data_IF_698247542806
#
_entry.id   IF_698247542806
#
_cell.length_a   1.000
_cell.length_b   1.000
_cell.length_c   1.000
_cell.angle_alpha   90.00
_cell.angle_beta   90.00
_cell.angle_gamma   90.00
#
_symmetry.space_group_name_H-M   'P 1'
#
loop_
_entity.id
_entity.type
_entity.pdbx_description
1 polymer ?
#
# COMPACT_ATOMS: atom_id res chain seq x y z
N UNK A 1 -24.99 -13.09 -18.41
CA UNK A 1 -23.21 -12.99 -18.64
C UNK A 1 -23.01 -12.14 -17.56
N UNK A 2 -22.65 -12.67 -16.42
CA UNK A 2 -22.11 -12.51 -14.62
C UNK A 2 -20.40 -12.07 -15.46
N UNK A 3 -19.98 -10.66 -15.01
CA UNK A 3 -18.41 -10.28 -15.35
C UNK A 3 -17.89 -10.81 -14.54
N UNK A 4 -16.41 -11.32 -14.73
CA UNK A 4 -15.72 -11.69 -13.97
C UNK A 4 -15.19 -11.08 -12.29
N UNK A 5 -15.00 -11.51 -11.34
CA UNK A 5 -14.80 -10.73 -10.29
C UNK A 5 -13.29 -10.64 -10.18
N UNK A 6 -12.97 -9.21 -10.76
CA UNK A 6 -11.89 -8.83 -10.92
C UNK A 6 -10.59 -8.89 -9.84
N UNK A 7 -11.24 -9.76 -8.62
CA UNK A 7 -10.39 -10.28 -7.32
C UNK A 7 -10.05 -11.21 -6.92
N UNK A 8 -10.13 -12.39 -8.07
CA UNK A 8 -9.73 -13.88 -7.75
C UNK A 8 -8.30 -14.04 -8.05
N UNK A 9 -7.77 -14.80 -6.64
CA UNK A 9 -6.33 -14.72 -6.47
C UNK A 9 -5.87 -15.79 -7.36
N UNK A 10 -5.07 -15.67 -8.46
CA UNK A 10 -4.13 -16.82 -8.89
C UNK A 10 -2.47 -16.93 -8.25
N UNK A 11 -2.20 -18.23 -7.75
CA UNK A 11 -1.18 -18.58 -7.40
C UNK A 11 -0.48 -18.52 -8.03
N UNK A 12 1.01 -17.67 -8.05
CA UNK A 12 2.56 -17.51 -8.53
C UNK A 12 2.52 -19.50 -8.68
N UNK A 13 3.66 -19.47 -9.86
CA UNK A 13 4.60 -20.30 -9.85
C UNK A 13 5.02 -20.77 -8.82
N UNK A 14 5.81 -21.81 -8.42
CA UNK A 14 6.66 -22.66 -7.59
C UNK A 14 8.07 -22.23 -7.54
N UNK A 15 8.88 -21.91 -6.36
CA UNK A 15 10.47 -21.70 -6.74
C UNK A 15 11.01 -22.95 -6.88
N UNK A 16 12.26 -22.96 -7.31
CA UNK A 16 13.19 -24.22 -7.25
C UNK A 16 13.46 -24.54 -5.92
N UNK A 17 13.16 -26.18 -5.82
CA UNK A 17 13.80 -26.60 -4.45
C UNK A 17 14.95 -27.54 -4.54
N UNK A 18 15.95 -27.71 -3.70
CA UNK A 18 17.02 -28.38 -3.95
C UNK A 18 17.55 -29.33 -2.42
N UNK A 19 17.51 -29.99 -3.03
CA UNK A 19 18.25 -31.33 -1.53
C UNK A 19 19.58 -32.00 -1.79
N UNK A 20 20.20 -30.88 -0.87
CA UNK A 20 21.84 -31.22 -1.00
C UNK A 20 22.11 -32.75 -0.19
N UNK A 21 23.09 -33.28 -0.54
CA UNK A 21 23.73 -34.45 -0.19
C UNK A 21 24.85 -34.21 0.95
N UNK A 22 25.25 -34.80 1.72
CA UNK A 22 25.77 -34.48 3.02
C UNK A 22 27.25 -33.52 2.99
N UNK A 23 27.64 -34.09 1.58
CA UNK A 23 28.55 -33.72 1.19
C UNK A 23 28.61 -32.44 0.46
N UNK A 24 27.49 -32.21 -0.33
CA UNK A 24 27.33 -30.52 -0.58
C UNK A 24 26.38 -30.00 0.51
N UNK A 25 25.62 -30.33 2.04
CA UNK A 25 25.77 -29.29 3.12
C UNK A 25 26.70 -29.13 3.78
N UNK A 26 27.48 -30.01 3.63
CA UNK A 26 28.94 -29.45 4.30
C UNK A 26 29.40 -28.15 4.31
N UNK A 27 29.36 -27.49 2.97
CA UNK A 27 29.56 -26.10 3.07
C UNK A 27 28.46 -25.42 2.46
N UNK A 28 27.80 -24.75 2.84
CA UNK A 28 26.96 -23.66 2.34
C UNK A 28 27.19 -23.13 1.41
N UNK A 29 27.83 -21.97 1.26
CA UNK A 29 28.43 -21.13 0.71
C UNK A 29 28.97 -22.15 -0.68
N UNK A 30 29.51 -22.78 -1.20
CA UNK A 30 30.02 -23.48 -1.60
C UNK A 30 28.27 -23.79 -2.80
N UNK A 31 27.51 -24.36 -2.19
CA UNK A 31 26.19 -24.98 -2.22
C UNK A 31 25.43 -24.51 -2.66
N UNK A 32 25.66 -22.65 -2.27
CA UNK A 32 24.27 -21.42 -2.63
C UNK A 32 25.29 -21.08 -4.31
N UNK A 33 26.71 -21.16 -4.11
CA UNK A 33 27.22 -20.77 -5.62
C UNK A 33 27.09 -21.72 -6.75
N UNK A 34 27.09 -23.34 -6.34
CA UNK A 34 26.36 -23.89 -7.30
C UNK A 34 25.08 -23.88 -7.75
N UNK A 35 24.01 -23.64 -7.09
CA UNK A 35 22.61 -23.49 -7.05
C UNK A 35 22.55 -22.19 -7.93
N UNK A 36 23.48 -21.48 -7.92
CA UNK A 36 23.11 -19.73 -8.27
C UNK A 36 22.42 -19.09 -9.31
N UNK A 37 23.45 -19.98 -10.45
CA UNK A 37 22.73 -19.99 -12.00
C UNK A 37 21.01 -20.15 -12.73
N UNK A 38 20.70 -21.30 -11.27
CA UNK A 38 19.35 -21.59 -10.91
C UNK A 38 18.28 -20.45 -10.46
N UNK A 39 18.88 -20.09 -9.18
CA UNK A 39 17.81 -19.61 -8.31
C UNK A 39 18.07 -18.26 -8.60
N UNK A 40 19.06 -17.52 -9.01
CA UNK A 40 18.90 -15.85 -9.47
C UNK A 40 18.03 -15.79 -10.28
N UNK A 41 17.42 -16.68 -11.21
CA UNK A 41 16.23 -16.36 -12.12
C UNK A 41 15.02 -16.23 -11.46
N UNK A 42 14.99 -16.81 -10.75
CA UNK A 42 13.95 -16.77 -9.57
C UNK A 42 13.60 -15.89 -8.39
N UNK A 43 14.93 -15.29 -8.02
CA UNK A 43 15.19 -14.15 -7.32
C UNK A 43 15.12 -15.03 -5.57
N UNK A 44 14.17 -16.19 -5.43
CA UNK A 44 14.44 -16.80 -4.20
C UNK A 44 13.88 -18.30 -4.83
N UNK A 45 14.63 -19.53 -3.92
CA UNK A 45 14.84 -21.07 -3.74
C UNK A 45 14.61 -21.53 -2.29
N UNK A 46 14.16 -22.46 -2.46
CA UNK A 46 13.89 -23.21 -1.48
C UNK A 46 15.02 -24.46 -1.07
N UNK A 47 16.09 -24.57 -0.13
CA UNK A 47 16.56 -25.72 0.35
C UNK A 47 15.87 -26.31 1.28
N UNK A 48 16.01 -28.11 1.24
CA UNK A 48 15.62 -28.70 2.36
C UNK A 48 16.82 -29.58 2.69
N UNK A 49 17.43 -29.30 3.77
CA UNK A 49 17.96 -30.00 4.20
C UNK A 49 17.98 -32.10 4.12
N UNK A 50 19.59 -32.24 4.17
CA UNK A 50 19.29 -34.11 4.68
C UNK A 50 18.56 -34.42 5.68
N UNK A 51 17.38 -35.56 5.31
CA UNK A 51 16.73 -35.87 6.32
C UNK A 51 16.88 -36.39 7.71
N UNK A 52 18.39 -36.76 7.52
CA UNK A 52 18.93 -37.24 9.13
C UNK A 52 19.05 -35.61 10.15
N UNK A 53 19.20 -34.17 9.32
CA UNK A 53 20.03 -33.34 10.03
C UNK A 53 18.56 -32.60 10.59
N UNK A 54 18.29 -32.90 12.03
CA UNK A 54 17.06 -32.54 12.24
C UNK A 54 17.79 -31.93 14.10
N UNK A 55 18.47 -30.90 13.43
CA UNK A 55 18.74 -29.46 14.97
C UNK A 55 17.40 -29.68 15.77
N UNK A 56 18.23 -29.97 17.60
CA UNK A 56 17.16 -29.80 18.53
C UNK A 56 16.94 -28.07 18.97
N UNK A 57 15.52 -28.36 18.76
CA UNK A 57 15.12 -26.71 19.05
C UNK A 57 15.64 -26.02 20.75
N UNK A 58 16.50 -24.76 20.67
CA UNK A 58 17.28 -24.89 21.95
C UNK A 58 16.03 -23.29 22.33
N UNK A 59 15.39 -23.31 22.57
CA UNK A 59 14.22 -22.04 23.21
C UNK A 59 13.16 -23.04 23.73
N UNK A 60 13.00 -22.78 24.99
CA UNK A 60 12.12 -23.36 26.31
C UNK A 60 10.69 -22.66 25.59
N UNK A 61 9.89 -23.03 25.24
CA UNK A 61 8.48 -22.80 24.48
C UNK A 61 7.59 -21.87 25.74
N UNK A 62 7.66 -22.25 26.95
CA UNK A 62 6.83 -21.97 28.03
C UNK A 62 7.70 -21.08 29.05
N UNK A 63 8.81 -20.65 28.40
CA UNK A 63 9.17 -19.65 29.14
C UNK A 63 9.57 -18.91 28.07
N UNK A 64 9.26 -18.67 26.46
CA UNK A 64 9.42 -17.44 25.52
C UNK A 64 8.22 -16.59 25.90
N UNK A 65 9.08 -15.30 26.46
CA UNK A 65 7.61 -14.26 26.62
C UNK A 65 8.08 -12.96 25.08
N UNK A 66 7.23 -12.79 24.09
CA UNK A 66 7.52 -11.84 23.44
C UNK A 66 6.67 -10.75 23.88
N UNK A 67 6.56 -9.76 23.15
CA UNK A 67 5.50 -8.47 22.77
C UNK A 67 4.90 -8.68 20.98
N UNK A 68 3.75 -9.18 20.94
CA UNK A 68 3.53 -9.36 19.92
C UNK A 68 3.08 -8.37 18.88
N UNK A 69 3.01 -7.80 17.69
CA UNK A 69 2.65 -6.89 16.72
C UNK A 69 1.71 -7.38 16.50
N UNK A 70 0.37 -5.75 16.25
CA UNK A 70 -0.48 -6.11 15.44
C UNK A 70 -0.25 -6.09 14.13
N UNK A 71 -1.20 -6.67 13.25
CA UNK A 71 -0.60 -6.65 11.69
C UNK A 71 -2.40 -6.42 11.09
N UNK A 72 -2.83 -5.12 10.91
CA UNK A 72 -4.32 -5.02 10.23
C UNK A 72 -3.96 -5.11 8.31
N UNK A 73 -4.20 -6.01 8.00
CA UNK A 73 -4.28 -6.64 6.57
C UNK A 73 -4.57 -5.54 5.44
N UNK A 74 -5.80 -5.09 6.12
CA UNK A 74 -6.69 -3.32 4.67
C UNK A 74 -5.53 -2.86 5.14
N UNK A 75 -4.53 -2.40 6.10
CA UNK A 75 -3.93 -1.88 5.98
C UNK A 75 -2.69 -1.89 5.24
N UNK A 76 -2.67 -3.14 5.11
CA UNK A 76 -0.81 -3.48 4.56
C UNK A 76 -0.67 -3.06 3.07
N UNK A 77 -1.82 -2.68 2.02
CA UNK A 77 -0.99 -2.64 0.73
C UNK A 77 -0.35 -1.32 0.87
N UNK A 78 1.07 -1.11 0.21
CA UNK A 78 1.53 -0.09 0.35
C UNK A 78 1.36 1.23 -0.09
N UNK A 79 -0.09 1.01 -0.64
CA UNK A 79 -0.56 2.12 -1.47
C UNK A 79 -1.56 2.83 0.26
N UNK A 80 -1.88 1.77 0.91
CA UNK A 80 -2.73 2.24 2.11
C UNK A 80 -1.47 2.66 3.45
N UNK A 81 -0.66 2.41 2.88
CA UNK A 81 0.29 3.07 3.97
C UNK A 81 0.88 4.43 3.55
N UNK A 82 1.23 4.79 2.16
CA UNK A 82 0.89 6.23 2.06
C UNK A 82 0.10 6.91 2.10
N UNK A 83 -1.53 6.25 2.05
CA UNK A 83 -2.49 7.25 2.26
C UNK A 83 -2.46 7.59 3.65
N UNK A 84 -2.29 6.16 4.31
CA UNK A 84 -2.54 6.29 6.53
C UNK A 84 -1.33 7.94 6.43
N UNK A 85 -0.17 7.48 6.16
CA UNK A 85 0.69 8.23 6.29
C UNK A 85 0.18 10.24 5.90
N UNK A 86 -0.24 10.34 4.69
CA UNK A 86 -0.94 11.29 3.91
C UNK A 86 -1.96 11.67 5.12
N UNK A 87 -2.96 10.72 5.70
CA UNK A 87 -4.17 11.00 6.29
C UNK A 87 -3.86 11.77 8.03
N UNK A 88 -2.68 11.19 8.47
CA UNK A 88 -1.90 11.39 9.46
C UNK A 88 -1.29 13.18 9.14
N UNK A 89 -0.22 13.06 8.40
CA UNK A 89 -0.30 14.74 8.18
C UNK A 89 -1.21 15.56 8.33
N UNK A 90 -2.29 15.57 7.40
CA UNK A 90 -3.15 16.30 7.67
C UNK A 90 -3.84 16.71 8.64
N UNK A 91 -4.38 15.49 9.46
CA UNK A 91 -5.05 15.62 10.71
C UNK A 91 -3.98 16.24 11.88
N UNK A 92 -2.79 16.16 11.70
CA UNK A 92 -1.83 16.99 12.91
C UNK A 92 -1.83 18.27 12.19
N UNK A 93 -1.91 18.95 10.96
CA UNK A 93 -1.90 20.03 10.15
C UNK A 93 -3.09 20.53 10.96
N UNK A 94 -3.94 19.92 11.30
CA UNK A 94 -5.60 20.89 11.51
C UNK A 94 -5.45 20.89 12.80
N UNK A 95 -5.15 19.75 13.78
CA UNK A 95 -5.17 19.94 15.42
C UNK A 95 -4.18 21.18 15.33
N UNK A 96 -2.83 21.21 14.90
CA UNK A 96 -2.07 22.85 15.09
C UNK A 96 -2.95 24.23 14.55
N UNK A 97 -3.64 24.07 13.85
CA UNK A 97 -5.02 24.98 13.80
C UNK A 97 -5.78 25.14 14.77
N UNK A 98 -5.91 24.08 15.49
CA UNK A 98 -7.02 24.16 16.49
C UNK A 98 -8.28 23.84 16.28
N UNK A 99 -8.47 22.85 14.85
CA UNK A 99 -9.22 22.34 14.10
C UNK A 99 -9.06 20.72 14.32
N UNK A 100 -10.41 20.01 14.51
CA UNK A 100 -10.29 18.50 14.07
C UNK A 100 -10.55 18.40 12.49
N UNK A 101 -9.60 17.26 11.84
CA UNK A 101 -9.68 17.32 10.59
C UNK A 101 -11.55 16.23 10.49
N UNK A 102 -12.35 16.58 9.93
CA UNK A 102 -13.51 16.14 9.69
C UNK A 102 -13.16 15.67 8.43
N UNK A 103 -13.60 14.56 7.90
CA UNK A 103 -13.54 13.68 6.74
C UNK A 103 -15.00 14.10 5.93
N UNK A 104 -15.11 14.62 4.84
CA UNK A 104 -17.01 14.87 4.61
C UNK A 104 -17.36 13.10 3.56
N UNK A 105 -18.97 12.88 3.53
CA UNK A 105 -18.96 11.99 2.76
C UNK A 105 -19.90 12.49 1.34
N UNK A 106 -19.49 11.71 0.16
CA UNK A 106 -19.84 12.32 -0.81
C UNK A 106 -20.57 11.47 -2.00
N UNK A 107 -22.07 11.37 -2.26
CA UNK A 107 -22.84 10.47 -2.33
C UNK A 107 -22.52 9.20 -1.81
N UNK A 108 -22.96 9.01 -0.12
CA UNK A 108 -22.71 8.06 0.53
C UNK A 108 -21.13 7.11 0.85
N UNK A 109 -20.34 7.79 0.12
CA UNK A 109 -18.95 7.22 0.33
C UNK A 109 -18.15 8.53 1.31
N UNK A 110 -17.04 8.00 1.96
CA UNK A 110 -16.19 8.55 2.97
C UNK A 110 -15.18 9.29 1.09
N UNK A 111 -14.71 10.31 1.53
CA UNK A 111 -14.05 11.21 0.44
C UNK A 111 -12.54 10.39 0.98
N UNK A 112 -11.94 10.29 0.19
CA UNK A 112 -10.49 9.78 -0.06
C UNK A 112 -9.85 11.12 -0.51
N UNK A 113 -9.29 11.77 0.76
CA UNK A 113 -8.28 13.20 0.53
C UNK A 113 -6.99 12.70 0.37
N UNK A 114 -7.04 11.82 -0.05
CA UNK A 114 -5.39 11.08 -0.52
C UNK A 114 -5.54 11.36 -2.12
N UNK A 115 -6.53 10.42 -2.62
CA UNK A 115 -6.75 10.12 -4.03
C UNK A 115 -7.09 11.58 -4.76
N UNK A 116 -8.06 12.43 -3.94
CA UNK A 116 -8.57 13.57 -4.28
C UNK A 116 -6.97 14.46 -4.52
N UNK A 117 -6.60 14.01 -3.88
CA UNK A 117 -4.89 15.41 -3.44
C UNK A 117 -3.90 15.09 -4.98
N UNK A 118 -3.83 13.99 -5.47
CA UNK A 118 -3.03 13.32 -6.13
C UNK A 118 -3.60 13.18 -7.69
N UNK A 119 -5.03 13.58 -7.61
CA UNK A 119 -5.27 13.52 -9.11
C UNK A 119 -5.58 15.45 -9.36
N UNK A 120 -6.07 15.90 -8.38
CA UNK A 120 -5.64 17.21 -8.39
C UNK A 120 -3.92 17.89 -9.07
N UNK A 121 -3.13 17.56 -7.84
CA UNK A 121 -1.64 17.14 -8.25
C UNK A 121 -1.31 16.95 -9.69
N UNK A 122 -1.76 16.07 -10.07
CA UNK A 122 -1.60 15.43 -11.51
C UNK A 122 -2.18 16.51 -12.92
N UNK A 123 -3.39 17.24 -12.17
CA UNK A 123 -3.78 17.92 -13.28
C UNK A 123 -3.18 19.15 -13.08
N UNK A 124 -2.19 19.39 -12.48
CA UNK A 124 -1.78 20.80 -12.33
C UNK A 124 -2.14 21.63 -11.14
N UNK A 125 -2.84 21.32 -10.14
CA UNK A 125 -2.97 21.90 -8.90
C UNK A 125 -3.98 22.49 -9.11
N UNK A 126 -4.99 23.34 -7.70
CA UNK A 126 -6.43 23.74 -7.78
C UNK A 126 -6.56 24.42 -8.31
N UNK A 127 -5.88 25.47 -8.53
CA UNK A 127 -6.44 26.66 -9.25
C UNK A 127 -6.39 26.46 -11.00
N UNK A 128 -5.01 25.26 -11.70
CA UNK A 128 -5.58 24.82 -12.80
C UNK A 128 -6.75 24.31 -13.33
N UNK A 129 -6.82 23.40 -12.41
CA UNK A 129 -8.02 22.37 -12.57
C UNK A 129 -9.83 23.39 -12.39
N UNK A 130 -9.39 24.42 -11.37
CA UNK A 130 -10.69 25.21 -11.32
C UNK A 130 -10.33 26.06 -12.74
N UNK A 131 -9.28 26.67 -13.51
CA UNK A 131 -9.53 27.54 -14.62
C UNK A 131 -10.35 26.33 -15.63
N UNK A 132 -9.74 25.58 -15.53
CA UNK A 132 -10.18 24.42 -16.74
C UNK A 132 -11.35 23.51 -16.57
N UNK A 133 -11.73 23.79 -15.65
CA UNK A 133 -13.47 22.92 -15.40
C UNK A 133 -13.24 21.59 -15.65
N UNK A 134 -11.86 21.33 -14.83
CA UNK A 134 -11.31 19.79 -14.98
C UNK A 134 -12.08 18.86 -13.66
N UNK A 135 -12.78 19.55 -12.68
CA UNK A 135 -13.66 18.79 -11.82
C UNK A 135 -14.13 17.76 -11.93
N UNK A 136 -14.95 17.48 -13.23
CA UNK A 136 -15.61 16.60 -13.30
C UNK A 136 -15.19 15.12 -13.82
N UNK A 137 -13.93 15.85 -14.67
CA UNK A 137 -13.17 14.07 -15.19
C UNK A 137 -12.78 13.79 -13.72
N UNK A 138 -12.33 14.39 -12.74
CA UNK A 138 -11.70 14.05 -11.43
C UNK A 138 -12.83 13.28 -10.56
N UNK A 139 -13.63 13.62 -10.88
CA UNK A 139 -14.94 13.07 -10.02
C UNK A 139 -15.34 11.57 -10.75
N UNK A 140 -15.04 11.43 -12.01
CA UNK A 140 -15.19 10.57 -12.85
C UNK A 140 -14.09 9.18 -12.46
N UNK A 141 -13.09 9.90 -12.50
CA UNK A 141 -11.31 9.18 -12.06
C UNK A 141 -11.79 8.57 -10.81
N UNK A 142 -12.47 9.32 -10.14
CA UNK A 142 -12.97 8.48 -8.44
C UNK A 142 -14.17 8.35 -8.28
N UNK A 143 -14.47 7.37 -9.46
CA UNK A 143 -15.21 6.26 -9.51
C UNK A 143 -16.88 6.55 -9.16
N UNK A 144 -17.22 8.47 -9.42
CA UNK A 144 -18.16 9.00 -9.22
C UNK A 144 -18.97 9.05 -10.15
N UNK A 145 -20.24 8.38 -10.34
CA UNK A 145 -21.33 8.84 -11.62
C UNK A 145 -21.58 9.97 -11.95
N UNK A 146 -21.26 10.11 -13.45
CA UNK A 146 -21.51 11.24 -14.33
C UNK A 146 -22.52 12.14 -13.88
N UNK A 147 -22.94 13.17 -14.96
CA UNK A 147 -24.47 14.17 -14.16
C UNK A 147 -24.64 14.37 -13.33
N UNK A 148 -23.70 13.72 -11.87
CA UNK A 148 -24.55 14.86 -10.62
C UNK A 148 -23.43 15.72 -10.42
N UNK A 149 -23.56 17.02 -9.31
CA UNK A 149 -22.77 18.07 -9.37
C UNK A 149 -22.10 17.97 -8.37
N UNK A 150 -21.20 16.29 -8.38
CA UNK A 150 -19.90 16.09 -7.39
C UNK A 150 -18.82 17.01 -7.55
N UNK A 151 -18.55 17.24 -9.18
CA UNK A 151 -17.43 18.09 -9.39
C UNK A 151 -17.13 19.38 -8.31
N UNK A 152 -18.70 20.21 -8.43
CA UNK A 152 -18.54 21.14 -7.32
C UNK A 152 -18.55 20.90 -5.91
N UNK A 153 -19.12 19.95 -5.32
CA UNK A 153 -18.77 19.36 -4.15
C UNK A 153 -17.06 19.37 -3.99
N UNK A 154 -16.58 17.85 -4.53
CA UNK A 154 -15.40 17.86 -4.41
C UNK A 154 -14.46 19.43 -4.47
N UNK A 155 -14.59 20.34 -5.55
CA UNK A 155 -14.32 21.38 -5.46
C UNK A 155 -14.36 22.11 -3.53
N UNK A 156 -15.79 22.04 -3.18
CA UNK A 156 -15.80 22.72 -2.44
C UNK A 156 -15.12 21.98 -1.17
N UNK A 157 -15.12 20.76 -1.01
CA UNK A 157 -14.00 20.10 0.15
C UNK A 157 -12.94 20.49 -0.40
N UNK A 158 -12.27 19.91 -1.82
CA UNK A 158 -10.72 20.18 -1.66
C UNK A 158 -10.40 21.71 -0.97
N UNK A 159 -10.95 22.97 -1.37
CA UNK A 159 -10.64 24.14 -0.96
C UNK A 159 -10.85 24.66 0.53
N UNK A 160 -12.03 23.53 1.12
CA UNK A 160 -11.94 23.92 2.98
C UNK A 160 -10.93 23.17 3.33
N UNK A 161 -10.11 21.75 2.56
CA UNK A 161 -9.95 20.71 3.66
C UNK A 161 -7.82 20.65 3.33
N UNK A 162 -8.30 20.80 1.99
CA UNK A 162 -6.60 20.15 1.09
C UNK A 162 -5.74 21.22 1.05
N UNK A 163 -6.92 22.39 0.05
CA UNK A 163 -5.53 23.70 -0.02
C UNK A 163 -5.19 24.07 0.85
N UNK A 164 -5.41 24.85 2.48
CA UNK A 164 -4.33 25.29 3.12
C UNK A 164 -3.68 24.72 3.26
N UNK A 165 -3.76 23.16 3.34
CA UNK A 165 -2.68 21.91 3.28
C UNK A 165 -1.86 22.47 2.40
N UNK A 166 -1.90 22.05 1.10
CA UNK A 166 -1.51 22.44 -0.14
C UNK A 166 -0.21 23.63 0.15
N UNK A 167 -1.34 24.52 0.97
CA UNK A 167 -0.68 26.19 0.62
C UNK A 167 0.54 26.33 1.77
N UNK A 168 0.45 25.35 3.26
CA UNK A 168 1.23 25.69 4.10
C UNK A 168 2.28 24.59 4.00
N UNK A 169 2.29 23.42 2.68
CA UNK A 169 3.57 22.39 2.52
C UNK A 169 4.38 23.05 1.14
N UNK A 170 4.45 24.17 1.45
CA UNK A 170 5.25 24.71 0.05
C UNK A 170 5.89 23.24 -0.74
N UNK A 171 6.03 23.36 -1.96
CA UNK A 171 6.62 22.33 -2.24
C UNK A 171 8.35 22.57 -2.19
N UNK A 172 9.45 21.59 -2.09
CA UNK A 172 10.66 21.28 -1.83
C UNK A 172 11.19 20.86 -3.61
#
# INVERSE_FOLDING_TARGET
MTQPQQNEFIPPPECPVFEPSWEEFADPFAYINKIRPIAEKTGICKIRPPPEWQPPFACDVDRLKFTPRIQRLNELEAQTRVKLNFLDQIAKFWELQGCTLKIPHVERKILDLYQLNKLVNEEGGFDAVCRERRWTKISVKMGFAPGKAIGSHLRAHYERILYPYNLFRPVM
#
